data_IF_848415653461
#
_entry.id   IF_848415653461
#
_cell.length_a   1.000
_cell.length_b   1.000
_cell.length_c   1.000
_cell.angle_alpha   90.00
_cell.angle_beta   90.00
_cell.angle_gamma   90.00
#
_symmetry.space_group_name_H-M   'P 1'
#
loop_
_entity.id
_entity.type
_entity.pdbx_description
1 polymer ?
#
# COMPACT_ATOMS: atom_id res chain seq x y z
N UNK A 1 -26.47 -82.74 -15.05
CA UNK A 1 -25.09 -81.73 -14.94
C UNK A 1 -24.88 -80.58 -15.44
N UNK A 2 -25.08 -79.46 -14.92
CA UNK A 2 -25.04 -78.38 -15.42
C UNK A 2 -23.43 -77.45 -15.17
N UNK A 3 -23.22 -76.83 -16.19
CA UNK A 3 -22.12 -76.12 -15.75
C UNK A 3 -22.26 -74.66 -15.43
N UNK A 4 -21.02 -74.47 -14.03
CA UNK A 4 -21.14 -73.06 -13.53
C UNK A 4 -20.27 -72.11 -13.83
N UNK A 5 -20.66 -71.28 -14.92
CA UNK A 5 -19.23 -69.81 -15.34
C UNK A 5 -19.19 -69.02 -14.33
N UNK A 6 -17.94 -68.74 -13.75
CA UNK A 6 -17.92 -67.55 -13.22
C UNK A 6 -17.64 -65.96 -13.92
N UNK A 7 -18.51 -65.61 -13.00
CA UNK A 7 -18.69 -63.87 -13.04
C UNK A 7 -17.52 -63.22 -13.66
N UNK A 8 -17.04 -62.46 -14.38
CA UNK A 8 -15.96 -61.29 -14.23
C UNK A 8 -16.50 -60.32 -13.39
N UNK A 9 -15.35 -59.73 -12.33
CA UNK A 9 -15.65 -58.51 -11.96
C UNK A 9 -14.65 -57.68 -12.84
N UNK A 10 -15.60 -56.77 -13.16
CA UNK A 10 -15.08 -55.60 -13.87
C UNK A 10 -13.98 -54.41 -12.79
N UNK A 11 -12.97 -54.39 -12.77
CA UNK A 11 -12.36 -53.22 -12.01
C UNK A 11 -12.15 -52.01 -13.54
N UNK A 12 -12.99 -50.89 -12.96
CA UNK A 12 -12.95 -49.48 -13.77
C UNK A 12 -13.85 -48.80 -12.70
N UNK A 13 -12.68 -47.92 -11.98
CA UNK A 13 -13.13 -46.63 -11.45
C UNK A 13 -12.33 -45.56 -11.02
N UNK A 14 -10.75 -45.97 -10.93
CA UNK A 14 -10.34 -45.42 -10.21
C UNK A 14 -9.28 -44.29 -11.02
N UNK A 15 -9.19 -44.23 -12.56
CA UNK A 15 -7.96 -43.85 -13.30
C UNK A 15 -8.21 -42.33 -13.68
N UNK A 16 -9.78 -41.73 -13.49
CA UNK A 16 -10.29 -40.74 -14.02
C UNK A 16 -9.99 -39.56 -13.03
N UNK A 17 -9.68 -39.82 -11.43
CA UNK A 17 -9.76 -38.55 -11.08
C UNK A 17 -8.66 -37.66 -10.56
N UNK A 18 -7.20 -38.63 -10.88
CA UNK A 18 -5.58 -38.26 -10.95
C UNK A 18 -5.80 -37.19 -12.19
N UNK A 19 -6.05 -37.56 -13.24
CA UNK A 19 -5.91 -36.73 -14.64
C UNK A 19 -6.54 -35.37 -14.69
N UNK A 20 -7.92 -35.19 -13.94
CA UNK A 20 -8.57 -33.76 -13.60
C UNK A 20 -7.72 -32.70 -12.86
N UNK A 21 -7.15 -33.55 -11.56
CA UNK A 21 -6.50 -33.04 -9.98
C UNK A 21 -5.46 -32.41 -10.50
N UNK A 22 -4.22 -33.13 -11.76
CA UNK A 22 -3.46 -32.61 -12.42
C UNK A 22 -3.32 -31.70 -13.67
N UNK A 23 -4.16 -31.59 -14.15
CA UNK A 23 -4.79 -30.92 -14.87
C UNK A 23 -5.33 -29.28 -14.54
N UNK A 24 -5.71 -29.58 -13.57
CA UNK A 24 -5.93 -27.77 -12.62
C UNK A 24 -4.84 -27.74 -11.92
N UNK A 25 -4.20 -28.19 -11.19
CA UNK A 25 -2.50 -27.90 -10.51
C UNK A 25 -1.34 -27.54 -12.07
N UNK A 26 -1.44 -27.82 -12.86
CA UNK A 26 -0.52 -27.31 -13.85
C UNK A 26 -1.14 -26.10 -14.42
N UNK A 27 -2.51 -26.13 -14.76
CA UNK A 27 -2.98 -24.90 -14.85
C UNK A 27 -3.05 -23.89 -14.36
N UNK A 28 -2.92 -24.23 -13.08
CA UNK A 28 -3.01 -23.15 -11.80
C UNK A 28 -1.64 -22.74 -11.69
N UNK A 29 -0.27 -23.07 -11.61
CA UNK A 29 0.72 -23.00 -11.53
C UNK A 29 1.15 -22.62 -12.77
N UNK A 30 1.10 -22.65 -13.91
CA UNK A 30 0.79 -21.84 -15.25
C UNK A 30 0.67 -20.78 -15.19
N UNK A 31 -0.65 -20.61 -15.05
CA UNK A 31 -0.87 -19.29 -14.52
C UNK A 31 -0.21 -18.22 -12.90
N UNK A 32 0.33 -18.85 -12.32
CA UNK A 32 0.69 -18.51 -11.29
C UNK A 32 2.13 -17.76 -11.91
N UNK A 33 2.65 -18.87 -12.85
CA UNK A 33 3.84 -18.52 -13.24
C UNK A 33 3.84 -17.37 -13.85
N UNK A 34 2.83 -17.35 -15.18
CA UNK A 34 2.63 -16.42 -15.71
C UNK A 34 2.46 -14.87 -15.49
N UNK A 35 1.63 -15.06 -14.27
CA UNK A 35 1.80 -13.88 -13.01
C UNK A 35 2.17 -13.06 -12.51
N UNK A 36 3.89 -14.78 -12.41
CA UNK A 36 4.51 -13.83 -11.91
C UNK A 36 5.75 -13.22 -12.93
N UNK A 37 5.79 -14.29 -14.28
CA UNK A 37 6.15 -13.71 -14.78
C UNK A 37 6.38 -12.34 -15.75
N UNK A 38 4.95 -12.27 -15.75
CA UNK A 38 4.55 -10.75 -16.13
C UNK A 38 4.84 -9.49 -15.23
N UNK A 39 4.83 -9.93 -13.69
CA UNK A 39 4.98 -9.01 -12.66
C UNK A 39 6.37 -8.84 -12.64
N UNK A 40 7.20 -9.93 -13.60
CA UNK A 40 8.97 -9.57 -13.44
C UNK A 40 9.09 -8.90 -14.86
N UNK A 41 8.65 -9.62 -15.91
CA UNK A 41 8.79 -8.87 -17.09
C UNK A 41 8.18 -7.76 -17.16
N UNK A 42 7.52 -6.85 -16.34
CA UNK A 42 7.07 -5.58 -16.31
C UNK A 42 8.26 -5.00 -15.47
N UNK A 43 9.08 -5.07 -15.26
CA UNK A 43 10.35 -4.98 -15.17
C UNK A 43 11.09 -3.64 -15.86
N UNK A 44 10.09 -3.40 -16.86
CA UNK A 44 10.88 -2.11 -17.65
C UNK A 44 10.41 -1.14 -16.81
N UNK A 45 11.70 -0.69 -15.77
CA UNK A 45 12.06 0.36 -14.73
C UNK A 45 10.13 1.14 -14.37
N UNK A 46 10.05 0.38 -13.36
CA UNK A 46 8.87 0.95 -12.68
C UNK A 46 9.65 1.28 -11.07
N UNK A 47 9.60 2.64 -11.10
CA UNK A 47 10.39 3.36 -10.57
C UNK A 47 9.60 4.19 -9.55
N UNK A 48 9.67 3.96 -8.27
CA UNK A 48 9.01 4.66 -6.96
C UNK A 48 9.38 4.78 -5.76
N UNK A 49 9.11 5.09 -4.79
CA UNK A 49 9.31 6.40 -3.35
C UNK A 49 9.93 6.21 -2.21
N UNK A 50 10.47 7.28 -1.60
CA UNK A 50 10.85 7.52 -0.29
C UNK A 50 10.73 8.22 0.66
N UNK A 51 9.50 8.99 0.80
CA UNK A 51 9.12 9.70 1.69
C UNK A 51 7.89 10.32 1.65
N UNK A 52 7.14 9.68 0.80
CA UNK A 52 5.28 9.61 0.74
C UNK A 52 4.66 8.25 1.66
N UNK A 53 3.89 8.51 1.83
CA UNK A 53 2.65 7.34 2.31
C UNK A 53 2.38 7.09 1.29
N UNK A 54 2.11 5.55 0.88
CA UNK A 54 1.45 5.22 -0.04
C UNK A 54 -0.11 5.04 1.16
N UNK A 55 -1.16 6.57 0.72
CA UNK A 55 -2.14 6.42 1.56
C UNK A 55 -3.34 4.96 1.10
N UNK A 56 -2.87 4.06 0.80
CA UNK A 56 -3.79 2.92 0.36
C UNK A 56 -4.54 2.39 1.85
N UNK A 57 -5.28 2.00 2.11
CA UNK A 57 -6.11 2.05 2.97
C UNK A 57 -5.63 0.66 3.00
N UNK A 58 -5.50 0.17 4.82
CA UNK A 58 -5.25 -1.47 4.94
C UNK A 58 -6.59 -2.28 4.91
N UNK A 59 -6.85 -2.87 4.27
CA UNK A 59 -8.11 -4.14 4.20
C UNK A 59 -8.30 -5.00 5.40
N UNK A 60 -9.57 -4.74 5.51
CA UNK A 60 -10.06 -5.53 7.09
C UNK A 60 -9.88 -6.60 7.01
N UNK A 61 -8.43 -7.25 7.08
CA UNK A 61 -8.10 -8.78 7.35
C UNK A 61 -8.49 -9.74 5.80
N UNK A 62 -7.51 -10.75 5.77
CA UNK A 62 -7.29 -11.71 4.61
C UNK A 62 -8.41 -12.04 4.52
N UNK A 63 -9.57 -12.56 3.24
CA UNK A 63 -10.57 -13.17 2.96
C UNK A 63 -10.63 -14.75 3.06
N UNK A 64 -9.38 -15.11 3.75
CA UNK A 64 -9.34 -16.42 3.86
C UNK A 64 -9.61 -17.50 4.40
N UNK A 65 -9.41 -16.42 6.03
CA UNK A 65 -9.62 -16.81 7.30
C UNK A 65 -10.77 -17.71 7.69
N UNK A 66 -11.32 -17.50 9.50
CA UNK A 66 -12.63 -18.77 9.25
C UNK A 66 -13.66 -16.96 9.38
N UNK A 67 -13.00 -15.79 9.45
CA UNK A 67 -13.97 -14.71 9.19
C UNK A 67 -15.20 -14.72 8.05
N UNK A 68 -14.42 -15.00 7.20
CA UNK A 68 -15.59 -15.44 5.84
C UNK A 68 -15.70 -13.98 5.00
N UNK A 69 -16.40 -14.24 3.95
CA UNK A 69 -17.04 -12.62 3.53
C UNK A 69 -17.83 -12.44 4.03
N UNK A 70 -18.04 -10.82 3.63
CA UNK A 70 -18.98 -10.16 4.20
C UNK A 70 -20.55 -10.54 3.52
N UNK A 71 -21.82 -11.31 4.25
CA UNK A 71 -22.78 -11.49 3.46
C UNK A 71 -23.39 -10.26 3.08
N UNK A 72 -24.07 -10.30 1.58
CA UNK A 72 -25.49 -9.30 1.04
C UNK A 72 -25.99 -8.81 2.03
N UNK A 73 -25.98 -7.21 2.05
CA UNK A 73 -26.61 -6.67 2.84
C UNK A 73 -26.49 -5.98 3.90
N UNK A 74 -25.11 -6.03 4.11
CA UNK A 74 -24.14 -6.19 5.60
C UNK A 74 -23.12 -5.23 4.91
N UNK A 75 -22.61 -4.52 6.34
CA UNK A 75 -22.06 -3.84 6.82
C UNK A 75 -20.77 -4.19 7.09
N UNK A 76 -19.37 -3.65 7.06
CA UNK A 76 -18.01 -3.80 7.63
C UNK A 76 -17.88 -2.37 8.26
N UNK A 77 -17.21 -2.11 8.85
CA UNK A 77 -16.36 -0.93 9.66
C UNK A 77 -15.04 -1.73 10.23
N UNK A 78 -13.93 -0.87 9.02
CA UNK A 78 -12.57 -1.46 9.37
C UNK A 78 -11.52 0.21 10.08
N UNK A 79 -11.19 -0.32 11.19
CA UNK A 79 -10.12 0.93 11.41
C UNK A 79 -8.69 0.39 11.30
N UNK A 80 -7.92 0.82 10.56
CA UNK A 80 -6.73 0.68 10.67
C UNK A 80 -5.39 1.60 11.25
N UNK A 81 -4.65 1.48 11.62
CA UNK A 81 -3.36 2.23 11.87
C UNK A 81 -2.26 1.96 11.35
N UNK A 82 -1.63 3.10 10.61
CA UNK A 82 0.03 2.65 10.23
C UNK A 82 0.88 3.71 10.70
N UNK A 83 1.65 3.22 11.37
CA UNK A 83 2.65 4.17 11.75
C UNK A 83 4.56 3.77 11.24
N UNK A 84 4.71 4.76 10.93
CA UNK A 84 6.05 5.02 9.99
C UNK A 84 7.04 5.53 11.40
N UNK A 85 8.32 5.58 11.26
CA UNK A 85 9.55 6.48 11.22
C UNK A 85 10.36 6.24 10.22
N UNK A 86 10.38 7.29 9.52
CA UNK A 86 11.09 7.56 8.30
C UNK A 86 12.85 8.69 9.02
N UNK A 87 14.04 8.27 8.45
CA UNK A 87 14.84 9.09 8.76
C UNK A 87 16.25 8.79 8.23
N UNK A 88 16.60 7.37 7.38
CA UNK A 88 16.99 7.07 6.87
C UNK A 88 17.04 7.46 5.20
N UNK A 89 18.43 8.10 4.97
CA UNK A 89 17.97 8.88 3.38
C UNK A 89 19.16 8.46 2.61
N UNK A 90 18.26 7.93 1.20
CA UNK A 90 18.85 7.40 0.15
C UNK A 90 18.90 8.43 -0.91
N UNK A 91 19.73 8.04 -1.83
CA UNK A 91 20.29 8.54 -3.54
C UNK A 91 20.23 7.43 -4.10
N UNK A 92 18.90 7.23 -5.18
CA UNK A 92 19.38 5.78 -5.59
C UNK A 92 18.92 4.91 -4.26
N UNK A 93 19.72 3.68 -4.21
CA UNK A 93 19.21 2.97 -3.72
C UNK A 93 20.28 2.80 -2.20
N UNK A 94 21.93 4.10 -2.58
CA UNK A 94 22.59 4.46 -1.75
C UNK A 94 22.25 4.86 -0.28
N UNK A 95 22.77 4.19 0.99
CA UNK A 95 22.47 5.13 2.12
C UNK A 95 23.25 5.98 2.00
N UNK A 96 22.77 7.28 3.02
CA UNK A 96 23.85 8.42 2.85
C UNK A 96 23.92 8.60 4.55
N UNK A 97 24.99 7.81 4.93
CA UNK A 97 25.83 7.97 6.46
C UNK A 97 26.52 9.03 6.52
N UNK A 98 26.66 9.79 5.76
CA UNK A 98 27.03 10.84 5.90
C UNK A 98 26.04 12.27 6.68
N UNK A 99 24.86 11.68 6.56
CA UNK A 99 23.46 12.26 7.33
C UNK A 99 23.61 12.29 8.88
N UNK A 100 24.02 10.59 8.81
CA UNK A 100 23.94 10.65 10.02
C UNK A 100 25.38 11.04 11.13
N UNK A 101 25.98 11.21 10.65
CA UNK A 101 27.47 11.38 11.22
C UNK A 101 27.36 12.70 11.35
N UNK A 102 27.07 13.40 10.39
CA UNK A 102 26.59 15.28 10.70
C UNK A 102 25.62 15.50 11.52
N UNK A 103 24.25 14.52 12.04
CA UNK A 103 23.28 14.96 12.59
C UNK A 103 22.32 15.90 11.29
N UNK A 104 22.44 15.43 9.90
CA UNK A 104 21.82 16.73 8.96
C UNK A 104 20.41 15.31 8.70
N UNK A 105 20.24 14.59 9.14
CA UNK A 105 19.11 13.42 8.88
C UNK A 105 17.72 14.35 9.14
N UNK A 106 16.76 13.97 8.42
CA UNK A 106 15.15 14.62 8.56
C UNK A 106 14.07 13.43 8.76
N UNK A 107 14.01 13.32 10.14
CA UNK A 107 12.90 13.12 11.01
C UNK A 107 11.53 13.10 10.40
N UNK A 108 10.66 12.15 9.69
CA UNK A 108 9.30 12.11 10.20
C UNK A 108 8.85 10.93 11.01
N UNK A 109 7.99 11.30 11.57
CA UNK A 109 7.13 10.53 12.33
C UNK A 109 5.66 10.47 11.72
N UNK A 110 4.85 9.46 11.34
CA UNK A 110 3.78 9.25 10.52
C UNK A 110 2.93 8.58 11.61
N UNK A 111 1.93 8.69 11.98
CA UNK A 111 0.65 7.70 11.95
C UNK A 111 -0.30 8.20 10.94
N UNK A 112 -0.71 6.97 10.37
CA UNK A 112 -1.96 7.17 9.17
C UNK A 112 -3.14 6.22 10.02
N UNK A 113 -4.65 6.85 10.21
CA UNK A 113 -5.66 6.20 10.36
C UNK A 113 -6.52 6.16 9.42
N UNK A 114 -6.54 4.79 8.97
CA UNK A 114 -7.93 4.75 8.09
C UNK A 114 -9.16 4.44 8.65
N UNK A 115 -10.01 4.79 8.48
CA UNK A 115 -11.47 3.93 8.78
C UNK A 115 -12.49 3.70 7.07
N UNK A 116 -12.29 2.87 7.08
CA UNK A 116 -13.06 2.10 5.98
C UNK A 116 -14.50 1.13 6.56
N UNK A 117 -15.25 1.85 5.68
CA UNK A 117 -16.63 1.42 5.48
C UNK A 117 -16.77 0.54 4.29
N UNK A 118 -17.06 -0.45 4.57
CA UNK A 118 -17.34 -1.43 3.81
C UNK A 118 -19.33 -2.30 3.52
N UNK A 119 -19.87 -1.90 2.36
CA UNK A 119 -21.10 -2.30 1.80
C UNK A 119 -21.60 -3.34 1.35
N UNK A 120 -21.91 -4.59 1.22
CA UNK A 120 -22.16 -5.77 0.27
C UNK A 120 -22.94 -5.83 -0.17
N UNK A 121 -23.04 -5.13 -1.35
CA UNK A 121 -24.36 -4.92 -2.20
C UNK A 121 -25.03 -6.15 -2.99
N UNK A 122 -24.07 -7.17 -3.61
CA UNK A 122 -24.78 -8.78 -3.75
C UNK A 122 -23.35 -9.52 -3.38
N UNK A 123 -23.76 -10.62 -3.78
CA UNK A 123 -22.72 -11.83 -2.89
C UNK A 123 -21.28 -12.23 -3.72
N UNK A 124 -21.03 -10.96 -4.67
CA UNK A 124 -19.79 -9.82 -5.27
C UNK A 124 -19.99 -8.95 -5.38
N UNK A 125 -20.39 -8.32 -5.24
CA UNK A 125 -20.09 -6.57 -5.28
C UNK A 125 -20.07 -5.91 -4.06
N UNK A 126 -18.91 -5.16 -3.45
CA UNK A 126 -18.88 -4.41 -2.66
C UNK A 126 -18.50 -3.32 -3.22
N UNK A 127 -19.69 -2.12 -2.19
CA UNK A 127 -19.21 -0.46 -2.01
C UNK A 127 -18.01 -0.21 -0.86
N UNK A 128 -17.32 1.04 -1.27
CA UNK A 128 -16.45 0.89 0.30
C UNK A 128 -16.37 2.89 0.10
N UNK A 129 -16.05 3.22 1.18
CA UNK A 129 -15.36 4.37 1.01
C UNK A 129 -14.07 4.53 2.48
N UNK A 130 -13.49 4.43 2.14
CA UNK A 130 -12.16 5.11 2.59
C UNK A 130 -11.79 6.64 3.32
N UNK A 131 -11.50 6.38 4.22
CA UNK A 131 -11.43 7.90 5.52
C UNK A 131 -9.80 7.73 6.33
N UNK A 132 -9.20 8.40 5.26
CA UNK A 132 -7.54 8.43 5.94
C UNK A 132 -7.64 10.01 7.52
N UNK A 133 -7.08 9.87 7.96
CA UNK A 133 -6.00 10.34 8.85
C UNK A 133 -4.70 10.62 9.71
N UNK A 134 -4.94 11.06 9.06
CA UNK A 134 -2.92 11.54 8.91
C UNK A 134 -2.48 12.41 10.20
N UNK A 135 -1.81 12.14 11.05
CA UNK A 135 -1.15 12.88 12.29
C UNK A 135 0.73 12.75 11.62
N UNK A 136 1.27 13.79 11.71
CA UNK A 136 2.71 13.80 10.99
C UNK A 136 3.42 14.60 11.68
N UNK A 137 4.76 14.85 11.91
CA UNK A 137 5.60 15.54 12.53
C UNK A 137 6.96 15.37 11.69
N UNK A 138 7.49 16.33 11.13
CA UNK A 138 8.75 16.37 10.29
C UNK A 138 10.19 17.49 11.44
N UNK A 139 10.93 16.91 11.70
CA UNK A 139 12.05 17.71 11.95
C UNK A 139 13.29 17.10 11.30
N UNK A 140 14.25 18.30 11.08
CA UNK A 140 15.53 17.96 11.30
C UNK A 140 16.66 18.31 12.34
N UNK A 141 17.54 17.18 12.55
CA UNK A 141 18.20 16.61 13.85
C UNK A 141 18.90 17.76 14.29
N UNK A 142 19.58 19.33 13.36
CA UNK A 142 20.37 19.96 13.20
C UNK A 142 19.86 21.16 13.51
N UNK A 143 18.42 21.14 13.35
CA UNK A 143 17.21 22.28 13.90
C UNK A 143 16.50 22.46 14.63
N UNK A 144 15.96 23.13 15.75
CA UNK A 144 15.26 23.18 16.63
C UNK A 144 13.91 23.09 15.93
N UNK A 145 13.80 23.66 14.68
CA UNK A 145 12.34 23.88 14.01
C UNK A 145 11.73 22.40 14.29
N UNK A 146 10.47 22.12 14.53
CA UNK A 146 9.22 21.21 14.62
C UNK A 146 8.49 21.23 13.98
N UNK A 147 8.26 20.73 12.62
CA UNK A 147 6.66 20.91 11.97
C UNK A 147 5.59 19.88 12.08
N UNK A 148 4.41 20.29 12.14
CA UNK A 148 3.32 19.13 12.53
C UNK A 148 2.00 19.29 11.18
N UNK A 149 1.59 18.20 10.76
CA UNK A 149 0.07 18.54 10.23
C UNK A 149 -0.45 17.55 10.73
N UNK A 150 -2.05 17.60 10.71
CA UNK A 150 -3.00 16.82 11.18
C UNK A 150 -4.20 16.90 10.45
N UNK A 151 -4.73 16.15 10.08
CA UNK A 151 -5.80 16.41 9.18
C UNK A 151 -6.84 14.86 8.22
N UNK A 152 -8.02 15.16 8.19
CA UNK A 152 -8.47 14.35 6.88
C UNK A 152 -7.57 14.66 5.45
N UNK A 153 -7.38 13.10 5.09
CA UNK A 153 -6.49 12.52 3.80
C UNK A 153 -7.49 12.83 2.93
N UNK A 154 -7.39 12.54 1.55
CA UNK A 154 -8.06 12.47 0.42
C UNK A 154 -8.91 11.09 0.54
N UNK A 155 -10.41 11.46 0.41
CA UNK A 155 -10.73 10.09 0.36
C UNK A 155 -11.14 9.61 -1.12
N UNK A 156 -10.98 8.11 -0.52
CA UNK A 156 -11.25 6.95 -1.58
C UNK A 156 -13.02 6.70 -1.51
N UNK A 157 -13.61 6.63 -2.76
CA UNK A 157 -15.23 5.97 -3.17
C UNK A 157 -14.34 4.76 -4.13
N UNK A 158 -14.95 3.60 -3.38
CA UNK A 158 -14.53 2.57 -4.54
C UNK A 158 -15.87 1.48 -4.98
N UNK A 159 -15.67 0.69 -5.43
CA UNK A 159 -16.95 -0.87 -5.74
C UNK A 159 -15.83 -2.00 -6.25
N UNK A 160 -15.69 -2.82 -5.48
CA UNK A 160 -15.22 -4.40 -5.48
C UNK A 160 -16.03 -5.36 -6.21
N UNK A 161 -15.52 -5.74 -6.98
CA UNK A 161 -16.04 -7.25 -7.71
C UNK A 161 -14.77 -8.53 -7.69
N UNK A 162 -15.85 -9.28 -7.14
CA UNK A 162 -15.07 -10.77 -7.00
C UNK A 162 -15.78 -11.86 -8.32
N UNK A 163 -14.47 -12.04 -8.61
CA UNK A 163 -14.38 -13.15 -10.43
C UNK A 163 -15.54 -13.79 -10.11
N UNK A 164 -15.42 -14.77 -8.92
CA UNK A 164 -16.01 -15.79 -8.77
C UNK A 164 -17.06 -15.34 -7.37
N UNK A 165 -18.26 -16.01 -7.40
CA UNK A 165 -19.13 -15.73 -5.90
C UNK A 165 -18.31 -16.40 -5.05
N UNK A 166 -18.27 -15.71 -3.96
CA UNK A 166 -17.46 -16.43 -3.21
C UNK A 166 -17.68 -17.96 -2.13
N UNK A 167 -19.35 -17.83 -1.88
CA UNK A 167 -19.82 -18.70 -1.37
C UNK A 167 -19.55 -20.07 -2.46
N UNK A 168 -18.65 -20.19 -3.46
CA UNK A 168 -19.09 -21.22 -4.43
C UNK A 168 -17.20 -21.05 -5.07
N UNK A 169 -16.29 -20.61 -3.76
CA UNK A 169 -15.02 -20.40 -4.40
C UNK A 169 -14.03 -20.62 -3.18
N UNK A 170 -14.16 -21.74 -2.69
CA UNK A 170 -13.58 -21.68 -1.05
C UNK A 170 -12.01 -21.62 -1.21
N UNK A 171 -11.62 -21.80 -2.30
CA UNK A 171 -10.17 -22.47 -2.64
C UNK A 171 -9.67 -21.13 -3.17
N UNK A 172 -10.11 -20.87 -3.71
CA UNK A 172 -9.36 -19.64 -4.58
C UNK A 172 -10.17 -18.46 -5.36
N UNK A 173 -10.13 -17.22 -4.94
CA UNK A 173 -10.59 -15.96 -5.55
C UNK A 173 -9.77 -14.94 -6.17
N UNK A 174 -10.01 -13.97 -6.56
CA UNK A 174 -9.89 -12.75 -7.09
C UNK A 174 -10.81 -11.78 -6.91
N UNK A 175 -10.69 -10.36 -6.61
CA UNK A 175 -11.90 -9.21 -6.52
C UNK A 175 -10.87 -8.36 -7.04
N UNK A 176 -11.22 -7.35 -8.08
CA UNK A 176 -10.99 -6.35 -9.08
C UNK A 176 -11.79 -5.19 -8.46
N UNK A 177 -11.47 -4.21 -8.44
CA UNK A 177 -12.25 -2.84 -7.83
C UNK A 177 -11.62 -1.46 -8.66
N UNK A 178 -12.39 -0.39 -8.38
CA UNK A 178 -12.20 0.49 -9.33
C UNK A 178 -13.02 1.48 -8.17
N UNK A 179 -12.27 3.21 -7.65
CA UNK A 179 -12.41 3.75 -7.24
C UNK A 179 -11.73 5.36 -7.55
N UNK A 180 -12.36 6.12 -6.76
CA UNK A 180 -11.90 7.46 -7.36
C UNK A 180 -11.32 8.35 -5.76
N UNK A 181 -9.94 8.50 -6.28
CA UNK A 181 -9.94 9.64 -4.72
C UNK A 181 -10.14 10.58 -5.18
N UNK A 182 -10.78 11.18 -4.03
CA UNK A 182 -11.98 12.42 -3.92
C UNK A 182 -10.18 13.67 -3.27
N UNK A 183 -9.82 14.74 -3.55
CA UNK A 183 -9.11 15.46 -3.34
C UNK A 183 -9.82 16.05 -1.61
N UNK A 184 -10.02 15.68 -0.44
CA UNK A 184 -10.81 15.99 0.66
C UNK A 184 -9.80 16.39 1.66
N UNK A 185 -8.69 16.02 1.79
CA UNK A 185 -7.42 16.46 2.48
C UNK A 185 -6.78 17.79 1.90
N UNK A 186 -6.45 18.86 3.20
CA UNK A 186 -5.44 19.94 2.95
C UNK A 186 -4.24 19.32 2.34
N UNK A 187 -3.73 19.76 1.16
CA UNK A 187 -2.69 19.79 0.94
C UNK A 187 -1.33 21.10 0.78
N UNK A 188 -1.98 21.94 1.83
CA UNK A 188 -1.29 23.17 1.89
C UNK A 188 -1.13 23.65 3.46
N UNK A 189 -1.45 22.70 4.40
CA UNK A 189 -0.71 23.03 5.72
C UNK A 189 0.11 24.15 6.01
N UNK A 190 0.04 25.13 6.76
CA UNK A 190 1.24 25.69 6.94
C UNK A 190 1.37 25.95 8.30
N UNK A 191 3.37 25.74 8.41
CA UNK A 191 3.52 26.16 9.94
C UNK A 191 4.15 27.49 9.93
N UNK A 192 3.73 28.29 11.26
CA UNK A 192 5.05 29.44 11.53
C UNK A 192 5.77 29.07 12.63
N UNK A 193 6.91 29.68 11.96
CA UNK A 193 8.53 29.19 13.00
C UNK A 193 9.38 30.51 12.58
N UNK A 194 10.29 30.25 13.76
CA UNK A 194 11.48 31.23 13.87
C UNK A 194 12.81 30.50 12.81
N UNK A 195 12.77 31.39 11.64
CA UNK A 195 13.91 31.69 10.69
C UNK A 195 15.35 31.19 11.24
N UNK A 196 15.31 32.11 12.28
CA UNK A 196 16.34 32.18 13.00
C UNK A 196 17.17 31.20 13.88
N UNK A 197 17.63 30.32 13.55
CA UNK A 197 17.53 28.85 14.32
C UNK A 197 19.46 29.25 14.80
N UNK A 198 19.85 30.48 14.26
CA UNK A 198 21.32 30.63 14.63
C UNK A 198 20.94 31.26 16.70
N UNK A 199 20.01 31.22 16.94
CA UNK A 199 19.83 31.94 18.62
C UNK A 199 20.22 33.43 18.79
N UNK A 200 20.93 33.62 17.18
CA UNK A 200 21.21 35.18 17.66
C UNK A 200 20.28 36.25 17.21
N UNK A 201 20.05 37.76 17.48
CA UNK A 201 19.41 38.16 17.31
C UNK A 201 18.12 37.76 17.55
N UNK A 202 16.87 38.83 16.71
CA UNK A 202 15.86 38.76 17.64
C UNK A 202 15.01 37.47 16.34
N UNK A 203 13.81 37.19 16.87
CA UNK A 203 13.19 36.15 15.96
C UNK A 203 12.89 36.44 14.68
N UNK A 204 12.71 35.78 13.44
CA UNK A 204 12.49 36.34 12.27
C UNK A 204 10.60 35.10 12.27
N UNK A 205 10.06 35.25 11.99
CA UNK A 205 8.99 34.57 11.93
C UNK A 205 8.71 34.47 10.63
N UNK A 206 8.48 33.01 9.69
CA UNK A 206 8.03 32.70 8.38
C UNK A 206 6.80 32.06 8.97
N UNK A 207 6.19 31.81 7.95
CA UNK A 207 4.86 30.90 7.62
C UNK A 207 4.78 30.84 5.85
N UNK A 208 4.95 29.44 6.54
CA UNK A 208 5.51 28.05 5.22
C UNK A 208 4.41 27.09 4.88
N UNK A 209 4.12 26.57 3.82
CA UNK A 209 3.61 24.94 3.36
C UNK A 209 4.83 23.88 4.52
N UNK A 210 4.04 22.95 4.97
CA UNK A 210 4.80 22.14 5.59
C UNK A 210 5.60 21.12 4.36
N UNK A 211 6.28 20.50 4.75
CA UNK A 211 6.98 19.42 3.29
C UNK A 211 5.57 18.35 3.52
N UNK A 212 5.70 18.28 1.80
CA UNK A 212 4.83 17.64 1.08
C UNK A 212 4.40 16.16 1.92
N UNK A 213 5.62 15.77 2.25
CA UNK A 213 5.37 14.50 3.22
C UNK A 213 4.68 13.84 4.45
N UNK A 214 4.20 15.15 4.84
CA UNK A 214 3.67 15.16 5.84
C UNK A 214 2.38 15.89 5.73
N UNK A 215 1.73 16.58 4.22
CA UNK A 215 0.82 16.93 4.07
C UNK A 215 -0.53 15.72 4.05
N UNK A 216 -1.84 16.21 4.53
CA UNK A 216 -2.86 15.27 4.17
C UNK A 216 -3.39 15.14 3.21
N UNK A 217 -3.94 15.73 2.34
CA UNK A 217 -4.14 15.99 1.00
C UNK A 217 -3.00 15.83 -0.08
N UNK A 218 -3.11 15.17 -1.35
CA UNK A 218 -2.34 15.41 -2.50
C UNK A 218 -2.67 16.63 -3.30
N UNK A 219 -4.03 17.13 -3.16
CA UNK A 219 -4.32 18.69 -4.00
C UNK A 219 -4.95 17.80 -5.21
N UNK A 220 -5.09 16.38 -5.61
CA UNK A 220 -5.64 16.16 -7.09
C UNK A 220 -6.67 14.76 -6.99
N UNK A 221 -7.43 14.46 -7.85
CA UNK A 221 -8.49 13.64 -8.38
C UNK A 221 -7.55 12.64 -8.82
N UNK A 222 -7.96 11.19 -8.85
CA UNK A 222 -7.07 9.84 -9.12
C UNK A 222 -8.03 8.96 -9.34
N UNK A 223 -8.11 8.31 -10.53
CA UNK A 223 -8.55 6.95 -10.64
C UNK A 223 -7.67 5.60 -9.88
N UNK A 224 -8.71 5.23 -8.98
CA UNK A 224 -8.18 4.38 -7.83
C UNK A 224 -8.13 2.27 -8.90
N UNK A 225 -7.55 1.74 -8.87
CA UNK A 225 -7.31 0.49 -9.44
C UNK A 225 -7.30 -0.44 -8.50
N UNK A 226 -7.62 -1.25 -7.51
CA UNK A 226 -7.06 -2.30 -6.64
C UNK A 226 -7.85 -4.10 -6.98
N UNK A 227 -6.89 -4.41 -6.50
CA UNK A 227 -6.99 -5.87 -6.58
C UNK A 227 -6.90 -7.02 -4.67
N UNK A 228 -7.93 -7.55 -4.85
CA UNK A 228 -7.26 -8.45 -3.27
C UNK A 228 -7.56 -9.93 -4.04
N UNK A 229 -6.76 -10.96 -3.44
CA UNK A 229 -6.98 -12.43 -4.48
C UNK A 229 -6.35 -13.38 -3.19
N UNK A 230 -6.87 -14.51 -3.08
CA UNK A 230 -6.59 -15.62 -2.74
C UNK A 230 -5.73 -17.08 -3.16
N UNK A 231 -5.41 -18.26 -2.90
CA UNK A 231 -5.22 -19.21 -3.25
C UNK A 231 -4.94 -20.35 -2.22
N UNK A 232 -5.30 -21.17 -1.76
CA UNK A 232 -5.42 -21.77 -0.93
C UNK A 232 -4.67 -23.45 -1.31
N UNK A 233 -3.27 -23.39 -0.99
CA UNK A 233 -2.45 -24.49 -1.56
C UNK A 233 -2.53 -25.48 -1.19
N UNK A 234 -2.95 -25.44 0.00
CA UNK A 234 -3.29 -26.94 1.14
C UNK A 234 -4.30 -26.19 2.20
N UNK A 235 -4.31 -27.35 2.99
CA UNK A 235 -4.85 -26.96 4.09
C UNK A 235 -4.47 -26.35 5.22
N UNK A 236 -3.65 -25.95 5.01
CA UNK A 236 -2.70 -25.57 6.00
C UNK A 236 -1.93 -23.84 5.44
N UNK A 237 -2.13 -24.15 4.50
CA UNK A 237 -1.11 -22.94 3.47
C UNK A 237 -2.06 -22.06 2.90
N UNK A 238 -1.90 -20.89 2.42
CA UNK A 238 -2.91 -19.90 1.80
C UNK A 238 -1.96 -18.60 1.27
N UNK A 239 -1.44 -18.57 -0.03
CA UNK A 239 -1.11 -17.68 -0.86
C UNK A 239 -2.16 -16.44 -0.54
N UNK A 240 -1.54 -14.87 -0.28
CA UNK A 240 -3.12 -14.36 -0.46
C UNK A 240 -1.79 -13.11 -1.73
N UNK A 241 -2.27 -12.12 -2.39
CA UNK A 241 -1.99 -11.07 -2.92
C UNK A 241 -2.62 -9.52 -2.95
N UNK A 242 -2.84 -8.36 -2.69
CA UNK A 242 -3.73 -7.41 -2.70
C UNK A 242 -2.51 -6.56 -2.92
N UNK A 243 -3.31 -5.12 -2.88
CA UNK A 243 -2.56 -4.12 -3.88
C UNK A 243 -3.81 -2.81 -4.62
N UNK A 244 -2.68 -2.00 -4.77
CA UNK A 244 -3.49 -1.05 -5.37
C UNK A 244 -2.72 -0.27 -5.85
N UNK A 245 -3.23 0.83 -7.11
CA UNK A 245 -3.15 1.87 -7.99
C UNK A 245 -3.70 3.14 -7.59
N UNK A 246 -3.15 3.76 -7.90
CA UNK A 246 -3.50 5.38 -7.78
C UNK A 246 -3.29 6.52 -8.43
N UNK A 247 -3.78 6.58 -9.86
CA UNK A 247 -3.58 6.91 -10.97
C UNK A 247 -3.73 8.42 -10.95
N UNK A 248 -3.75 9.47 -10.58
CA UNK A 248 -3.72 11.08 -10.78
C UNK A 248 -4.04 11.63 -11.67
N UNK A 249 -5.04 12.96 -11.94
CA UNK A 249 -5.04 13.92 -12.93
C UNK A 249 -3.25 14.34 -13.31
N UNK A 250 -2.53 14.15 -12.50
CA UNK A 250 -1.60 15.10 -12.22
C UNK A 250 -1.43 16.40 -12.56
N UNK A 251 -0.03 17.23 -12.96
CA UNK A 251 0.44 18.51 -12.68
C UNK A 251 1.17 19.02 -11.50
N UNK A 252 0.65 20.13 -11.32
CA UNK A 252 1.32 20.65 -9.69
C UNK A 252 -0.46 20.82 -8.91
N UNK A 253 -0.56 21.23 -7.51
CA UNK A 253 -1.50 21.50 -6.57
C UNK A 253 -1.31 22.53 -6.50
N UNK A 254 -0.83 23.60 -7.00
CA UNK A 254 -0.18 24.68 -6.81
C UNK A 254 0.18 25.43 -5.33
N UNK A 255 0.77 24.45 -4.46
CA UNK A 255 1.28 24.36 -3.64
C UNK A 255 2.93 24.58 -3.13
N UNK A 256 3.65 25.76 -2.73
CA UNK A 256 4.76 26.44 -3.01
C UNK A 256 6.04 25.40 -2.21
N UNK A 257 6.70 25.03 -2.95
CA UNK A 257 7.86 23.90 -1.99
C UNK A 257 8.25 24.58 -0.96
N UNK A 258 8.24 25.84 -0.81
CA UNK A 258 9.09 26.70 0.19
C UNK A 258 9.08 27.97 0.07
N UNK A 259 9.35 28.75 1.30
CA UNK A 259 9.32 29.82 1.26
C UNK A 259 9.44 31.13 -0.29
N UNK A 260 10.44 30.38 -0.40
CA UNK A 260 10.48 31.08 -2.10
C UNK A 260 10.76 30.32 -3.34
N UNK A 261 10.67 31.12 -4.30
CA UNK A 261 10.62 30.25 -5.94
C UNK A 261 11.97 30.28 -6.43
N UNK A 262 12.46 29.48 -7.04
CA UNK A 262 13.34 29.01 -7.62
C UNK A 262 13.79 29.72 -8.64
N UNK A 263 14.54 30.43 -9.16
CA UNK A 263 14.92 30.99 -10.51
C UNK A 263 15.35 29.68 -10.86
N UNK A 264 16.35 29.11 -10.98
CA UNK A 264 17.21 28.16 -11.69
C UNK A 264 16.73 26.80 -11.38
N UNK A 265 15.86 26.29 -10.96
CA UNK A 265 15.12 24.95 -11.07
C UNK A 265 13.30 25.37 -10.57
N UNK A 266 13.08 26.36 -11.80
CA UNK A 266 11.47 26.87 -12.10
C UNK A 266 10.51 25.70 -11.76
N UNK A 267 10.64 24.27 -12.26
CA UNK A 267 9.63 23.04 -12.16
C UNK A 267 10.01 22.33 -10.77
N UNK A 268 10.51 22.68 -9.61
CA UNK A 268 10.63 22.22 -8.15
C UNK A 268 10.68 23.54 -7.51
N UNK A 269 9.96 24.57 -7.97
CA UNK A 269 8.64 24.97 -7.24
C UNK A 269 7.50 24.77 -6.46
N UNK A 270 6.53 24.10 -7.24
CA UNK A 270 5.34 23.32 -6.91
C UNK A 270 5.04 21.76 -6.80
N UNK A 271 4.65 21.55 -5.79
CA UNK A 271 4.21 20.28 -5.87
C UNK A 271 3.61 19.99 -6.92
N UNK A 272 4.31 18.60 -7.14
CA UNK A 272 3.39 17.64 -7.82
C UNK A 272 2.47 16.87 -7.43
N UNK A 273 1.34 16.67 -8.09
CA UNK A 273 -0.01 15.47 -7.75
C UNK A 273 1.18 14.27 -8.57
N UNK A 274 0.99 13.51 -7.39
CA UNK A 274 1.61 12.42 -7.65
C UNK A 274 0.87 11.27 -7.88
N UNK A 275 1.12 9.98 -8.89
CA UNK A 275 0.61 8.60 -8.69
C UNK A 275 1.35 7.97 -7.33
N UNK A 276 0.33 6.90 -6.82
CA UNK A 276 0.80 5.67 -5.52
C UNK A 276 0.48 4.48 -5.90
N UNK A 277 1.23 3.54 -5.42
CA UNK A 277 1.46 2.20 -5.70
C UNK A 277 1.34 1.54 -4.33
N UNK A 278 0.82 0.34 -3.93
CA UNK A 278 0.95 -1.07 -2.97
C UNK A 278 0.48 -1.70 -4.17
N UNK A 279 1.44 -2.87 -3.52
CA UNK A 279 1.45 -4.20 -3.86
C UNK A 279 1.78 -4.94 -2.89
N UNK A 280 1.45 -5.99 -2.23
CA UNK A 280 1.24 -6.80 -0.83
C UNK A 280 1.50 -8.34 -1.65
N UNK A 281 1.79 -9.03 -1.04
CA UNK A 281 1.57 -10.62 -1.40
C UNK A 281 2.60 -11.45 0.25
N UNK A 282 1.96 -12.85 -0.05
CA UNK A 282 2.57 -13.29 1.00
C UNK A 282 1.72 -14.98 1.40
N UNK A 283 2.09 -15.50 2.55
CA UNK A 283 1.29 -16.80 2.73
C UNK A 283 0.59 -16.39 4.28
N UNK A 284 -0.40 -17.13 4.57
CA UNK A 284 -1.13 -17.24 5.77
C UNK A 284 -0.96 -18.99 6.04
N UNK A 285 -0.71 -18.77 7.97
CA UNK A 285 -0.51 -20.29 8.07
C UNK A 285 -1.54 -20.30 9.43
N UNK A 286 -2.81 -20.87 9.04
CA UNK A 286 -3.79 -21.35 10.55
C UNK A 286 -2.81 -21.30 11.50
N UNK A 287 -3.01 -20.99 12.89
CA UNK A 287 -2.56 -21.57 14.24
C UNK A 287 -3.52 -22.38 14.68
N UNK A 288 -3.23 -24.33 14.28
CA UNK A 288 -4.56 -24.87 14.74
C UNK A 288 -4.69 -24.80 16.18
N UNK A 289 -4.35 -24.49 17.34
CA UNK A 289 -4.23 -24.50 18.45
C UNK A 289 -5.14 -23.44 19.22
N UNK A 290 -5.37 -22.42 18.40
CA UNK A 290 -6.12 -21.66 18.75
C UNK A 290 -7.15 -20.96 17.35
N UNK A 291 -8.31 -21.26 17.51
CA UNK A 291 -9.67 -20.83 17.07
C UNK A 291 -9.68 -19.49 16.14
N UNK A 292 -9.78 -19.54 14.95
CA UNK A 292 -9.56 -17.76 14.66
C UNK A 292 -7.99 -17.25 14.56
N UNK A 293 -6.86 -17.88 14.85
CA UNK A 293 -5.55 -17.41 14.53
C UNK A 293 -4.76 -17.83 13.35
N UNK A 294 -4.37 -16.83 12.48
CA UNK A 294 -3.59 -17.95 11.59
C UNK A 294 -2.66 -15.96 11.59
N UNK A 295 -1.21 -16.92 11.36
CA UNK A 295 0.04 -16.21 11.30
C UNK A 295 0.77 -15.70 10.03
N UNK A 296 0.88 -14.91 9.19
CA UNK A 296 1.01 -14.39 8.07
C UNK A 296 2.15 -13.94 7.90
N UNK A 297 3.28 -13.87 6.58
CA UNK A 297 4.85 -13.44 6.27
C UNK A 297 4.53 -13.31 4.64
N UNK A 298 4.93 -11.53 4.29
CA UNK A 298 5.35 -11.59 3.07
C UNK A 298 6.20 -10.43 2.64
N UNK A 299 6.66 -10.26 1.51
CA UNK A 299 6.91 -8.59 0.94
C UNK A 299 5.59 -7.85 0.31
N UNK A 300 6.00 -6.47 0.82
CA UNK A 300 5.14 -5.66 0.63
C UNK A 300 5.90 -4.32 -0.12
N UNK A 301 5.61 -3.95 -1.48
CA UNK A 301 6.36 -2.78 -1.82
C UNK A 301 5.18 -1.46 -2.27
N UNK A 302 5.79 -0.56 -1.93
CA UNK A 302 4.69 0.59 -1.50
C UNK A 302 5.55 1.84 -2.73
N UNK A 303 5.08 2.56 -3.21
CA UNK A 303 5.81 3.47 -3.90
C UNK A 303 4.94 4.76 -4.51
N UNK A 304 5.86 5.78 -5.14
CA UNK A 304 5.19 6.53 -5.92
C UNK A 304 6.26 6.75 -7.27
N UNK A 305 5.80 6.73 -8.18
CA UNK A 305 6.62 5.94 -9.67
C UNK A 305 6.84 7.87 -9.99
N UNK A 306 8.09 7.54 -11.05
CA UNK A 306 9.41 8.66 -11.39
C UNK A 306 7.76 9.95 -12.50
N UNK A 307 7.35 9.13 -12.80
CA UNK A 307 6.26 9.75 -14.01
C UNK A 307 4.62 9.01 -13.37
N UNK A 308 3.70 9.99 -13.52
CA UNK A 308 2.29 9.41 -13.68
C UNK A 308 1.88 8.84 -15.10
N UNK A 309 1.17 7.85 -14.44
CA UNK A 309 -0.06 7.22 -15.40
C UNK A 309 -0.02 7.62 -17.02
N UNK A 310 -0.39 8.84 -16.64
CA UNK A 310 -0.93 9.83 -17.56
C UNK A 310 0.09 11.05 -17.97
N UNK A 311 0.23 11.27 -19.44
CA UNK A 311 1.83 11.82 -19.87
C UNK A 311 1.91 13.25 -19.27
N UNK A 312 0.41 13.83 -18.89
CA UNK A 312 0.95 15.50 -18.56
C UNK A 312 1.34 15.83 -16.74
N UNK A 313 2.11 15.14 -16.36
CA UNK A 313 1.77 15.13 -14.90
C UNK A 313 3.33 15.28 -14.52
N UNK A 314 4.15 15.27 -15.60
CA UNK A 314 5.65 15.68 -15.22
C UNK A 314 6.12 16.59 -14.61
N UNK A 315 5.60 17.77 -14.23
CA UNK A 315 6.13 19.29 -13.80
C UNK A 315 5.98 18.90 -12.77
N UNK A 316 6.82 19.66 -12.20
CA UNK A 316 6.19 19.78 -10.54
C UNK A 316 7.48 18.97 -9.76
N UNK A 317 7.42 19.51 -8.13
CA UNK A 317 8.72 18.49 -7.75
C UNK A 317 7.91 17.36 -6.84
N UNK A 318 8.36 16.24 -6.73
CA UNK A 318 8.43 15.55 -5.91
C UNK A 318 9.61 14.33 -6.16
N UNK A 319 9.37 13.39 -4.87
CA UNK A 319 10.36 12.54 -4.82
C UNK A 319 9.75 11.27 -4.71
N UNK A 320 10.15 10.97 -6.20
CA UNK A 320 10.05 9.40 -6.23
C UNK A 320 10.92 7.92 -6.05
N UNK A 321 10.59 7.42 -6.12
CA UNK A 321 11.04 5.96 -4.91
C UNK A 321 10.36 4.82 -4.24
N UNK A 322 10.56 3.99 -4.06
CA UNK A 322 10.34 3.00 -3.36
C UNK A 322 10.98 2.14 -2.33
N UNK A 323 9.71 0.98 -1.09
CA UNK A 323 10.52 0.76 -0.40
C UNK A 323 9.75 -0.68 -0.44
N UNK A 324 10.76 -1.95 -0.74
CA UNK A 324 9.99 -2.87 -0.38
C UNK A 324 10.74 -3.63 1.45
N UNK A 325 9.40 -4.35 1.61
CA UNK A 325 9.12 -4.05 3.11
C UNK A 325 9.01 -5.79 3.03
N UNK A 326 9.31 -7.08 4.26
CA UNK A 326 8.98 -7.57 4.42
C UNK A 326 9.16 -7.92 5.87
N UNK A 327 8.02 -8.77 6.63
CA UNK A 327 7.62 -9.46 7.77
C UNK A 327 7.01 -9.90 8.21
N UNK A 328 6.39 -10.64 9.09
CA UNK A 328 5.31 -11.50 9.97
C UNK A 328 4.30 -10.54 10.46
N UNK A 329 3.37 -10.96 10.20
CA UNK A 329 1.91 -10.27 10.46
C UNK A 329 1.12 -11.70 10.79
N UNK A 330 -0.07 -11.31 11.17
CA UNK A 330 -1.53 -11.67 11.90
C UNK A 330 -2.69 -11.92 11.98
N UNK A 331 -3.73 -12.54 11.82
CA UNK A 331 -4.76 -12.07 11.88
C UNK A 331 -5.73 -13.01 12.96
N UNK A 332 -6.96 -12.29 14.11
CA UNK A 332 -7.64 -13.38 14.34
C UNK A 332 -8.62 -12.58 14.56
N UNK A 333 -9.60 -13.74 14.16
CA UNK A 333 -11.15 -14.09 13.59
C UNK A 333 -11.62 -14.30 15.41
N UNK A 334 -12.50 -13.75 15.58
CA UNK A 334 -13.26 -13.94 17.17
C UNK A 334 -15.04 -13.39 16.73
N UNK A 335 -16.32 -14.35 16.17
CA UNK A 335 -17.34 -13.74 16.15
C UNK A 335 -17.39 -12.93 15.01
N UNK A 336 -17.85 -11.56 14.75
CA UNK A 336 -17.93 -10.55 14.30
C UNK A 336 -16.65 -9.58 13.98
N UNK A 337 -15.96 -9.55 14.95
CA UNK A 337 -14.27 -9.12 15.02
C UNK A 337 -12.79 -10.01 14.76
N UNK A 338 -12.29 -8.79 13.50
CA UNK A 338 -11.14 -9.25 12.94
C UNK A 338 -10.18 -8.34 13.57
N UNK A 339 -9.00 -8.88 13.92
CA UNK A 339 -7.62 -8.40 14.46
C UNK A 339 -6.60 -8.56 13.55
N UNK A 340 -5.85 -7.61 13.05
CA UNK A 340 -4.81 -7.91 12.15
C UNK A 340 -3.71 -6.78 12.94
N UNK A 341 -2.16 -7.79 12.61
CA UNK A 341 -1.21 -7.16 12.96
C UNK A 341 -0.28 -7.08 12.25
N UNK A 342 1.33 -6.39 12.14
CA UNK A 342 2.00 -6.74 11.24
C UNK A 342 3.53 -6.01 11.58
N UNK A 343 4.16 -6.27 11.46
CA UNK A 343 5.85 -5.65 11.58
C UNK A 343 6.73 -6.15 10.16
N UNK A 344 6.56 -4.83 9.20
CA UNK A 344 7.45 -4.87 8.89
C UNK A 344 8.59 -3.80 8.16
N UNK A 345 10.06 -4.64 7.97
CA UNK A 345 11.06 -4.41 7.94
C UNK A 345 11.97 -4.18 6.74
N UNK A 346 12.32 -2.97 5.72
CA UNK A 346 12.65 -2.54 4.87
C UNK A 346 13.87 -3.19 4.62
N UNK A 347 13.71 -4.54 3.50
CA UNK A 347 14.96 -4.68 2.82
C UNK A 347 15.44 -4.43 1.69
N UNK A 348 14.76 -3.33 0.60
CA UNK A 348 15.44 -2.71 -0.31
C UNK A 348 14.43 -1.30 -0.45
N UNK A 349 15.30 0.25 -0.40
CA UNK A 349 15.41 1.09 -0.47
C UNK A 349 15.39 2.10 -1.93
N UNK A 350 14.56 2.89 -3.00
CA UNK A 350 15.18 3.23 -4.22
C UNK A 350 15.02 4.64 -4.17
N UNK A 351 15.69 5.88 -4.30
CA UNK A 351 15.17 7.26 -3.90
C UNK A 351 15.51 7.44 -5.50
N UNK A 352 14.52 7.19 -6.71
CA UNK A 352 14.60 7.18 -7.96
C UNK A 352 14.86 8.68 -8.60
N UNK A 353 15.49 9.51 -9.62
CA UNK A 353 15.47 10.14 -10.09
C UNK A 353 14.04 10.73 -10.58
N UNK A 354 13.51 12.16 -10.18
CA UNK A 354 12.42 12.58 -10.37
C UNK A 354 12.63 13.08 -12.24
N UNK A 355 11.28 13.72 -13.46
CA UNK A 355 11.70 14.28 -13.99
C UNK A 355 12.16 16.10 -14.02
N UNK A 356 11.78 16.52 -12.72
CA UNK A 356 13.34 17.74 -12.83
C UNK A 356 14.48 17.03 -12.48
N UNK A 357 14.61 16.21 -11.39
CA UNK A 357 15.94 16.03 -10.97
C UNK A 357 16.53 15.58 -12.34
N UNK A 358 16.02 14.54 -14.33
CA UNK A 358 16.50 14.70 -15.07
C UNK A 358 16.53 16.09 -15.57
N UNK A 359 15.94 16.74 -15.80
CA UNK A 359 16.14 18.14 -16.47
C UNK A 359 17.63 19.01 -15.87
N UNK A 360 17.54 19.19 -14.36
CA UNK A 360 18.48 19.80 -13.87
C UNK A 360 20.00 19.19 -13.55
N UNK A 361 19.81 17.77 -13.89
CA UNK A 361 20.81 16.69 -13.68
C UNK A 361 21.06 16.59 -12.35
N UNK A 362 20.11 16.64 -11.23
CA UNK A 362 20.38 16.13 -9.55
C UNK A 362 19.66 14.83 -9.62
N UNK A 363 20.25 15.01 -9.07
CA UNK A 363 19.50 13.64 -7.76
C UNK A 363 19.06 13.70 -6.56
N UNK A 364 17.84 14.36 -5.85
CA UNK A 364 17.77 14.68 -4.57
C UNK A 364 17.74 13.37 -3.82
N UNK A 365 17.64 13.44 -2.60
CA UNK A 365 17.46 12.21 -1.61
C UNK A 365 16.38 12.68 -0.63
N UNK A 366 16.04 11.40 -0.20
CA UNK A 366 14.86 11.05 0.57
C UNK A 366 14.83 10.66 1.47
N UNK A 367 13.79 10.34 2.72
CA UNK A 367 14.55 9.65 3.98
C UNK A 367 12.79 8.43 4.18
N UNK A 368 13.76 7.05 4.54
CA UNK A 368 12.69 6.09 4.55
C UNK A 368 12.64 5.47 5.83
N UNK A 369 11.56 4.72 5.85
CA UNK A 369 11.37 3.82 7.51
C UNK A 369 12.65 2.60 7.63
N UNK A 370 12.74 2.33 8.76
CA UNK A 370 13.45 1.07 8.70
C UNK A 370 11.92 -0.01 8.86
N UNK A 371 11.24 -0.02 9.69
CA UNK A 371 9.96 -0.27 9.94
C UNK A 371 8.75 0.32 9.65
N UNK A 372 7.64 -0.61 9.10
CA UNK A 372 6.30 -0.06 9.38
C UNK A 372 5.23 -1.20 10.15
N UNK A 373 4.81 -0.56 10.76
CA UNK A 373 4.17 -1.58 11.65
C UNK A 373 2.02 -0.91 11.30
N UNK A 374 1.70 -2.04 10.90
CA UNK A 374 0.14 -2.52 10.64
C UNK A 374 -0.77 -2.69 11.74
N UNK A 375 -1.63 -2.22 12.38
CA UNK A 375 -2.52 -2.70 13.01
C UNK A 375 -3.82 -2.52 12.09
N UNK A 376 -4.78 -3.49 12.32
CA UNK A 376 -6.48 -2.81 12.49
C UNK A 376 -7.45 -3.77 12.81
N UNK A 377 -8.65 -3.63 13.65
CA UNK A 377 -9.69 -4.00 13.72
C UNK A 377 -11.02 -3.61 12.89
N UNK A 378 -11.65 -4.88 12.63
CA UNK A 378 -12.55 -4.95 11.66
C UNK A 378 -13.71 -5.31 12.51
N UNK A 379 -15.36 -4.96 12.19
CA UNK A 379 -16.19 -5.37 13.18
C UNK A 379 -17.36 -5.58 11.71
N UNK A 380 -18.08 -7.01 11.89
CA UNK A 380 -19.21 -6.84 10.59
C UNK A 380 -20.56 -6.83 11.24
N UNK A 381 -21.39 -5.84 10.96
CA UNK A 381 -22.78 -6.23 11.55
C UNK A 381 -23.67 -6.94 10.79
#
# INVERSE_FOLDING_TARGET
>A
MQSISPAIFGRTHHQTNNSYATKVITRTLTILCATIAILLLSSGEMWAQGCILARSPEQGGLPTGEGGILEPGHFQITVGERHQFSYQHYVGDVYQEYRAQDRTQVENRINLVTTNLTYQWTPRISLEIDLPWLFATRKSQNSPVKYSATGLGDTILGANVWIRNPEHAPGNNLSVGLGVLIPTGNDDVQNTYDSNTTGVGAPVEVTAPVDYSIQPGNGGWGLVMQWSGYQRLNKSLTFYSDGDYIATQGGTNGVQRGATLSTTQPLNNYVAISDQYLLEAGVEVPINKVRGLSATFGPRDEGVPARNLFPNSNDGFRRPGFAVTAGPGGQYVHGHNILTAGIYKAVHRDRTSSYPDSVYHTHGDAAFAQYVWLASWTHRF
#
